data_IF_060764813235
#
_entry.id   IF_060764813235
#
_cell.length_a   1.000
_cell.length_b   1.000
_cell.length_c   1.000
_cell.angle_alpha   90.00
_cell.angle_beta   90.00
_cell.angle_gamma   90.00
#
_symmetry.space_group_name_H-M   'P 1'
#
loop_
_entity.id
_entity.type
_entity.pdbx_description
1 polymer ?
#
# COMPACT_ATOMS: atom_id res chain seq x y z
N UNK A 1 24.83 -1.23 -19.08
CA UNK A 1 23.96 -1.35 -17.77
C UNK A 1 24.83 -1.25 -16.69
N UNK A 2 24.54 -0.28 -15.76
CA UNK A 2 24.91 -0.81 -14.40
C UNK A 2 23.89 -1.04 -13.16
N UNK A 3 24.16 -1.75 -12.49
CA UNK A 3 23.85 -2.21 -11.32
C UNK A 3 23.66 -1.02 -10.50
N UNK A 4 22.79 -0.43 -9.45
CA UNK A 4 22.72 0.53 -8.79
C UNK A 4 22.13 -0.79 -7.22
N UNK A 5 22.25 -0.44 -6.18
CA UNK A 5 22.31 -0.75 -4.71
C UNK A 5 20.98 -0.91 -5.06
N UNK A 6 20.15 -1.56 -4.23
CA UNK A 6 18.70 -1.76 -4.13
C UNK A 6 17.48 -2.34 -4.87
N UNK A 7 18.24 -3.04 -6.06
CA UNK A 7 17.53 -3.66 -6.88
C UNK A 7 17.22 -2.54 -8.14
N UNK A 8 18.13 -1.31 -8.21
CA UNK A 8 17.97 -0.46 -9.84
C UNK A 8 19.23 -0.49 -10.47
N UNK A 9 18.84 -0.31 -11.39
CA UNK A 9 20.08 -0.07 -12.61
C UNK A 9 20.00 1.26 -13.26
N UNK A 10 20.96 1.40 -13.89
CA UNK A 10 21.12 3.14 -14.57
C UNK A 10 21.68 2.51 -15.75
N UNK A 11 20.41 2.86 -16.85
CA UNK A 11 20.55 2.73 -18.25
C UNK A 11 20.99 4.00 -19.03
N UNK A 12 22.38 3.89 -19.68
CA UNK A 12 23.27 5.02 -20.66
C UNK A 12 22.69 4.76 -21.95
N UNK A 13 21.79 5.85 -22.47
CA UNK A 13 21.66 5.78 -24.10
C UNK A 13 22.59 6.52 -24.99
N UNK A 14 22.78 6.19 -25.74
CA UNK A 14 23.37 7.00 -26.98
C UNK A 14 24.00 8.23 -27.11
N UNK A 15 22.88 9.13 -26.63
CA UNK A 15 22.89 10.06 -26.36
C UNK A 15 23.63 11.16 -24.89
N UNK A 16 24.12 9.71 -24.42
CA UNK A 16 24.23 9.75 -23.31
C UNK A 16 23.59 10.33 -21.69
N UNK A 17 21.74 10.09 -22.17
CA UNK A 17 21.08 10.60 -21.25
C UNK A 17 20.98 9.14 -20.15
N UNK A 18 20.91 9.38 -18.83
CA UNK A 18 21.09 8.12 -18.10
C UNK A 18 19.66 8.19 -17.45
N UNK A 19 19.05 6.79 -17.05
CA UNK A 19 17.57 6.40 -16.48
C UNK A 19 18.01 5.64 -15.87
N UNK A 20 17.45 5.84 -14.35
CA UNK A 20 17.15 4.86 -13.59
C UNK A 20 16.09 3.82 -13.27
N UNK A 21 16.80 2.60 -13.26
CA UNK A 21 15.41 1.70 -13.55
C UNK A 21 15.63 0.77 -12.47
N UNK A 22 14.19 0.32 -11.96
CA UNK A 22 13.89 -1.21 -11.24
C UNK A 22 14.35 -2.06 -12.33
N UNK A 23 14.53 -3.23 -11.03
CA UNK A 23 15.00 -4.39 -11.50
C UNK A 23 14.33 -5.39 -12.54
N UNK A 24 12.62 -5.37 -11.60
CA UNK A 24 11.86 -5.40 -12.23
C UNK A 24 11.53 -5.38 -13.98
N UNK A 25 11.84 -3.45 -14.28
CA UNK A 25 11.50 -3.57 -15.41
C UNK A 25 12.66 -3.86 -16.70
N UNK A 26 13.86 -3.87 -16.08
CA UNK A 26 14.95 -4.65 -16.84
C UNK A 26 14.79 -6.46 -17.44
N UNK A 27 14.19 -6.90 -15.80
CA UNK A 27 13.87 -8.17 -16.40
C UNK A 27 12.99 -8.29 -17.21
N UNK A 28 11.28 -8.00 -16.70
CA UNK A 28 10.75 -7.91 -17.95
C UNK A 28 10.68 -7.21 -19.24
N UNK A 29 11.90 -6.39 -19.88
CA UNK A 29 12.14 -6.13 -20.86
C UNK A 29 13.20 -6.37 -21.66
N UNK A 30 13.80 -7.19 -21.03
CA UNK A 30 15.15 -8.18 -21.70
C UNK A 30 16.23 -7.23 -21.92
N UNK A 31 16.02 -5.69 -20.93
CA UNK A 31 17.41 -4.53 -21.42
C UNK A 31 18.73 -5.32 -21.29
N UNK A 32 18.97 -6.47 -20.51
CA UNK A 32 20.27 -6.60 -20.47
C UNK A 32 20.72 -7.85 -21.39
N UNK A 33 19.94 -7.72 -22.94
CA UNK A 33 20.13 -8.37 -24.18
C UNK A 33 20.87 -7.15 -24.97
N UNK A 34 21.22 -6.12 -24.73
CA UNK A 34 21.78 -4.69 -25.69
C UNK A 34 20.05 -4.56 -26.44
N UNK A 35 18.70 -4.76 -26.46
CA UNK A 35 18.33 -4.64 -27.58
C UNK A 35 18.05 -2.80 -28.03
N UNK A 36 18.23 -2.69 -29.16
CA UNK A 36 18.25 -1.03 -29.38
C UNK A 36 16.42 -0.81 -29.10
N UNK A 37 16.84 0.87 -28.35
CA UNK A 37 15.19 1.51 -27.65
C UNK A 37 15.44 2.20 -28.66
N UNK A 38 13.76 2.41 -29.19
CA UNK A 38 13.48 3.50 -30.11
C UNK A 38 12.29 3.96 -28.99
N UNK A 39 11.96 5.45 -29.35
CA UNK A 39 11.00 6.12 -28.84
C UNK A 39 10.27 5.64 -27.98
N UNK A 40 9.38 5.17 -29.03
CA UNK A 40 7.77 4.18 -28.28
C UNK A 40 8.51 2.90 -27.03
N UNK A 41 9.75 2.56 -27.33
CA UNK A 41 9.92 1.07 -26.08
C UNK A 41 10.59 2.12 -25.33
N UNK A 42 10.83 3.50 -25.08
CA UNK A 42 11.39 4.32 -24.20
C UNK A 42 10.28 4.59 -23.63
N UNK A 43 9.24 5.61 -24.03
CA UNK A 43 8.15 5.60 -23.14
C UNK A 43 7.32 4.37 -22.11
N UNK A 44 7.40 3.24 -23.03
CA UNK A 44 7.19 1.93 -22.80
C UNK A 44 7.81 1.26 -21.35
N UNK A 45 9.14 1.71 -21.23
CA UNK A 45 9.91 1.38 -19.91
C UNK A 45 9.61 2.16 -18.90
N UNK A 46 9.49 3.95 -19.32
CA UNK A 46 9.68 4.56 -18.33
C UNK A 46 8.20 4.76 -17.63
N UNK A 47 6.77 3.93 -18.24
CA UNK A 47 5.90 4.14 -18.09
C UNK A 47 5.68 2.89 -16.98
N UNK A 48 6.74 1.76 -17.41
CA UNK A 48 6.43 0.89 -16.27
C UNK A 48 7.39 1.17 -14.75
N UNK A 49 8.59 1.82 -15.32
CA UNK A 49 9.42 2.21 -14.02
C UNK A 49 8.61 3.20 -12.93
N UNK A 50 7.96 3.92 -13.54
CA UNK A 50 6.88 4.89 -12.55
C UNK A 50 6.01 4.02 -11.99
N UNK A 51 5.50 2.97 -12.45
CA UNK A 51 4.42 1.91 -11.89
C UNK A 51 4.98 1.41 -10.91
N UNK A 52 6.60 0.72 -11.10
CA UNK A 52 7.57 -0.07 -10.39
C UNK A 52 7.70 1.13 -9.42
N UNK A 53 7.69 2.26 -9.40
CA UNK A 53 8.37 2.97 -8.23
C UNK A 53 7.38 3.65 -7.36
N UNK A 54 6.20 3.65 -7.44
CA UNK A 54 5.00 3.86 -7.47
C UNK A 54 4.90 2.95 -6.50
N UNK A 55 4.62 1.63 -6.78
CA UNK A 55 4.14 0.32 -6.06
C UNK A 55 5.51 0.12 -4.86
N UNK A 56 7.03 0.42 -5.19
CA UNK A 56 7.45 0.44 -4.14
C UNK A 56 7.85 1.42 -2.67
N UNK A 57 7.44 2.22 -3.55
CA UNK A 57 6.97 3.52 -2.10
C UNK A 57 5.97 3.58 -1.23
N UNK A 58 4.63 2.88 -1.99
CA UNK A 58 3.86 2.39 -1.35
C UNK A 58 3.99 1.05 -0.24
N UNK A 59 4.67 0.22 -0.62
CA UNK A 59 5.06 -0.89 0.01
C UNK A 59 5.93 -0.68 0.95
N UNK A 60 7.11 0.19 0.89
CA UNK A 60 7.51 0.60 1.94
C UNK A 60 7.22 1.80 3.45
N UNK A 61 6.26 2.46 2.57
CA UNK A 61 5.14 3.69 3.43
C UNK A 61 4.26 2.28 3.93
N UNK A 62 4.12 0.91 3.53
CA UNK A 62 3.14 -0.19 4.46
C UNK A 62 4.10 -0.85 5.57
N UNK A 63 5.52 -0.92 5.08
CA UNK A 63 6.49 -1.83 6.00
C UNK A 63 6.65 -1.32 7.65
N UNK A 64 6.35 0.12 7.42
CA UNK A 64 6.25 0.49 8.99
C UNK A 64 5.50 0.23 9.86
N UNK A 65 4.20 0.03 9.49
CA UNK A 65 2.86 -0.36 9.88
C UNK A 65 1.84 -0.62 9.00
N UNK A 66 0.50 -1.25 9.88
CA UNK A 66 -0.40 -1.21 8.82
C UNK A 66 -1.07 -0.37 8.72
N UNK A 67 -1.70 0.02 7.22
CA UNK A 67 -2.33 0.96 6.48
C UNK A 67 -3.54 0.77 5.82
N UNK A 68 -4.51 1.77 6.27
CA UNK A 68 -5.80 1.82 5.44
C UNK A 68 -5.40 1.58 4.17
N UNK A 69 -6.70 1.39 2.71
CA UNK A 69 -6.18 1.75 1.53
C UNK A 69 -6.65 3.41 1.24
N UNK A 70 -7.34 4.13 1.80
CA UNK A 70 -7.00 5.33 1.70
C UNK A 70 -5.56 6.20 2.25
N UNK A 71 -5.11 5.70 3.73
CA UNK A 71 -3.69 5.89 4.31
C UNK A 71 -2.68 6.14 2.58
N UNK A 72 -3.24 5.03 2.10
CA UNK A 72 -1.66 4.99 1.30
C UNK A 72 -2.07 5.31 -0.18
N UNK A 73 -3.57 5.61 -0.67
CA UNK A 73 -4.02 6.31 -1.51
C UNK A 73 -3.34 7.88 -0.81
N UNK A 74 -4.16 8.44 -0.26
CA UNK A 74 -4.01 9.86 0.46
C UNK A 74 -1.94 10.26 0.23
N UNK A 75 -0.80 8.91 0.66
CA UNK A 75 0.04 9.35 0.58
C UNK A 75 0.94 9.16 -0.44
N UNK A 76 0.37 8.68 -1.69
CA UNK A 76 0.82 8.72 -2.70
C UNK A 76 0.21 9.99 -4.12
N UNK A 77 -0.96 10.47 -3.60
CA UNK A 77 -1.53 11.64 -3.74
C UNK A 77 -0.40 12.83 -3.27
N UNK A 78 -0.01 12.77 -2.13
CA UNK A 78 0.93 13.76 -1.89
C UNK A 78 2.38 13.45 -2.17
N UNK A 79 2.86 12.24 -2.75
CA UNK A 79 3.29 11.94 -3.99
C UNK A 79 4.04 12.51 -5.66
N UNK A 80 2.19 13.22 -5.59
CA UNK A 80 1.89 13.76 -7.06
C UNK A 80 2.04 12.76 -7.94
N UNK A 81 1.89 11.32 -7.95
CA UNK A 81 1.46 10.50 -8.77
C UNK A 81 0.01 10.18 -9.06
N UNK A 82 -0.48 10.39 -10.56
CA UNK A 82 -2.03 10.41 -11.41
C UNK A 82 -2.63 9.02 -10.45
N UNK A 83 -3.65 9.51 -11.00
CA UNK A 83 -5.01 8.33 -10.09
C UNK A 83 -4.60 6.99 -10.57
N UNK A 84 -4.11 6.85 -12.12
CA UNK A 84 -3.92 5.58 -13.35
C UNK A 84 -2.67 4.86 -12.34
N UNK A 85 -2.02 5.69 -11.87
CA UNK A 85 -0.33 5.12 -11.39
C UNK A 85 -1.08 4.62 -10.11
N UNK A 86 -1.64 5.27 -8.98
CA UNK A 86 -2.20 5.26 -7.69
C UNK A 86 -3.17 4.04 -7.69
N UNK A 87 -4.02 3.80 -8.74
CA UNK A 87 -5.28 2.69 -8.92
C UNK A 87 -4.40 1.57 -9.26
N UNK A 88 -3.25 1.16 -10.09
CA UNK A 88 -2.59 0.19 -10.42
C UNK A 88 -1.69 -0.18 -9.14
N UNK A 89 -1.35 0.87 -8.43
CA UNK A 89 -0.17 0.20 -7.09
C UNK A 89 -1.30 -0.26 -6.19
N UNK A 90 -2.08 0.32 -6.36
CA UNK A 90 -3.24 -0.54 -4.89
C UNK A 90 -3.76 -1.60 -5.23
N UNK A 91 -4.53 -1.61 -6.57
CA UNK A 91 -5.18 -3.07 -6.77
C UNK A 91 -3.82 -4.33 -6.89
N UNK A 92 -2.44 -4.08 -6.85
CA UNK A 92 -1.51 -5.00 -7.15
C UNK A 92 -1.50 -4.89 -5.64
N UNK A 93 -1.29 -4.10 -4.38
CA UNK A 93 -1.47 -4.38 -2.87
C UNK A 93 -2.35 -5.25 -2.62
N UNK A 94 -3.31 -5.20 -2.83
CA UNK A 94 -4.67 -5.72 -2.40
C UNK A 94 -4.95 -7.03 -2.92
N UNK A 95 -3.77 -7.57 -4.07
CA UNK A 95 -4.56 -9.11 -4.51
C UNK A 95 -3.47 -9.76 -3.66
N UNK A 96 -1.79 -8.82 -3.30
CA UNK A 96 -1.07 -9.35 -2.69
C UNK A 96 -1.05 -9.68 -1.24
N UNK A 97 -2.37 -8.71 -0.46
CA UNK A 97 -2.65 -8.60 0.53
C UNK A 97 -1.86 -7.87 1.42
N UNK A 98 -1.07 -6.91 0.76
CA UNK A 98 -0.13 -6.21 1.62
C UNK A 98 -1.49 -4.72 2.47
N UNK A 99 -2.72 -4.51 1.49
CA UNK A 99 -3.60 -3.24 1.38
C UNK A 99 -4.82 -4.37 1.92
N UNK A 100 -5.18 -4.71 3.59
CA UNK A 100 -6.77 -5.23 3.80
C UNK A 100 -7.29 -4.49 4.61
N UNK A 101 -8.21 -3.64 4.29
CA UNK A 101 -8.93 -2.96 4.84
C UNK A 101 -9.83 -4.02 6.37
N UNK A 102 -10.32 -5.23 6.00
CA UNK A 102 -10.47 -5.64 7.28
C UNK A 102 -9.37 -6.01 8.61
N UNK A 103 -8.47 -6.21 7.95
CA UNK A 103 -6.79 -6.04 9.19
C UNK A 103 -6.70 -5.00 9.38
N UNK A 104 -6.74 -4.06 8.98
CA UNK A 104 -6.66 -2.35 9.17
C UNK A 104 -7.33 -2.70 10.25
N UNK A 105 -8.53 -2.09 10.38
CA UNK A 105 -9.82 -1.98 11.27
C UNK A 105 -9.83 -2.64 12.40
N UNK A 106 -9.28 -4.39 12.27
CA UNK A 106 -9.29 -5.10 13.36
C UNK A 106 -8.33 -4.74 14.17
N UNK A 107 -6.72 -4.27 13.48
CA UNK A 107 -5.74 -3.84 14.36
C UNK A 107 -5.80 -2.68 15.11
N UNK A 108 -6.54 -1.78 14.35
CA UNK A 108 -7.41 -0.18 14.80
C UNK A 108 -7.72 -0.20 16.47
N UNK A 109 -9.22 -1.53 15.79
CA UNK A 109 -9.80 -1.28 16.90
C UNK A 109 -9.04 -1.94 18.06
N UNK A 110 -8.39 -3.44 18.16
CA UNK A 110 -7.96 -3.87 18.85
C UNK A 110 -6.86 -2.86 19.84
N UNK A 111 -5.78 -2.44 19.12
CA UNK A 111 -5.31 -0.93 19.91
C UNK A 111 -5.93 -0.27 20.90
N UNK A 112 -7.02 0.36 20.01
CA UNK A 112 -8.16 1.23 20.74
C UNK A 112 -8.37 0.70 22.00
N UNK A 113 -9.17 -0.28 21.83
CA UNK A 113 -9.63 -1.14 23.73
C UNK A 113 -8.26 -1.32 24.28
N UNK A 114 -7.11 -1.31 24.10
CA UNK A 114 -6.36 -1.66 25.22
C UNK A 114 -5.59 -0.54 25.38
N UNK A 115 -5.56 0.86 24.41
CA UNK A 115 -4.72 1.85 24.83
C UNK A 115 -5.21 3.11 25.29
N UNK A 116 -6.77 3.24 24.36
CA UNK A 116 -7.49 4.69 24.89
C UNK A 116 -8.36 3.78 25.58
N UNK A 117 -9.66 5.32 25.89
CA UNK A 117 -10.78 4.41 26.38
C UNK A 117 -11.71 4.87 25.40
N UNK A 118 -11.57 4.95 24.15
CA UNK A 118 -12.58 5.28 23.33
C UNK A 118 -13.88 4.55 22.95
N UNK A 119 -14.63 4.49 22.81
CA UNK A 119 -15.95 3.91 22.52
C UNK A 119 -16.19 3.14 21.04
N UNK A 120 -17.02 2.48 21.15
CA UNK A 120 -17.25 2.01 19.49
C UNK A 120 -17.80 3.29 18.77
N UNK A 121 -18.59 4.03 18.95
CA UNK A 121 -19.33 5.10 18.26
C UNK A 121 -17.62 6.10 17.48
N UNK A 122 -16.64 5.87 18.77
CA UNK A 122 -15.91 6.85 18.16
C UNK A 122 -14.86 6.24 17.26
N UNK A 123 -14.79 5.08 17.39
CA UNK A 123 -13.81 3.78 16.28
C UNK A 123 -14.86 3.90 15.34
N UNK A 124 -15.85 3.43 15.30
CA UNK A 124 -16.90 3.98 13.69
C UNK A 124 -16.41 5.34 13.28
N UNK A 125 -16.62 6.39 13.53
CA UNK A 125 -16.44 7.42 12.97
C UNK A 125 -15.02 7.72 12.16
N UNK A 126 -14.11 7.50 13.44
CA UNK A 126 -12.72 7.52 12.55
C UNK A 126 -12.65 6.25 11.64
N UNK A 127 -13.22 5.45 11.38
CA UNK A 127 -13.07 3.96 10.36
C UNK A 127 -13.93 4.57 9.12
N UNK A 128 -15.02 5.41 9.54
CA UNK A 128 -15.74 5.87 8.37
C UNK A 128 -15.10 7.14 7.59
N UNK A 129 -14.36 7.84 8.34
CA UNK A 129 -13.68 8.97 7.76
C UNK A 129 -12.12 8.61 6.83
N UNK A 130 -11.58 6.87 7.84
CA UNK A 130 -10.62 6.46 6.06
C UNK A 130 -11.21 5.59 5.05
N UNK A 131 -12.93 5.93 4.87
CA UNK A 131 -13.45 5.41 4.18
C UNK A 131 -13.14 3.60 3.72
N UNK A 132 -13.21 3.36 5.09
CA UNK A 132 -12.98 1.20 5.40
C UNK A 132 -14.86 1.32 4.90
N UNK A 133 -14.84 0.54 4.49
CA UNK A 133 -16.32 0.21 3.93
C UNK A 133 -17.37 -0.70 5.27
N UNK A 134 -18.24 0.35 5.24
CA UNK A 134 -19.45 -0.07 6.10
C UNK A 134 -19.84 -1.63 6.74
N UNK A 135 -19.72 -2.33 5.72
CA UNK A 135 -19.98 -3.91 6.15
C UNK A 135 -18.77 -4.24 7.12
N UNK A 136 -16.85 -4.23 6.68
CA UNK A 136 -16.16 -3.74 7.07
C UNK A 136 -16.22 -3.58 9.05
N UNK A 137 -16.36 -2.24 8.55
CA UNK A 137 -16.42 -1.19 9.79
C UNK A 137 -17.50 -2.51 11.38
N UNK A 138 -18.90 -1.99 10.48
CA UNK A 138 -19.55 -3.05 11.48
C UNK A 138 -19.59 -4.51 12.18
N UNK A 139 -18.94 -5.36 10.95
CA UNK A 139 -18.81 -6.96 11.23
C UNK A 139 -17.65 -6.66 12.60
N UNK A 140 -15.93 -5.63 12.02
CA UNK A 140 -15.25 -5.75 13.16
C UNK A 140 -15.66 -4.72 14.46
N UNK A 141 -16.76 -4.20 14.42
CA UNK A 141 -17.34 -3.10 15.66
C UNK A 141 -18.45 -4.19 16.53
N UNK A 142 -18.95 -5.01 15.80
CA UNK A 142 -20.01 -6.21 16.42
C UNK A 142 -19.23 -7.38 17.11
N UNK A 143 -17.81 -7.63 16.93
CA UNK A 143 -17.23 -8.49 17.29
C UNK A 143 -16.52 -8.15 18.91
N UNK A 144 -16.13 -7.01 18.42
CA UNK A 144 -15.72 -6.21 19.87
C UNK A 144 -16.84 -6.34 20.94
N UNK A 145 -18.25 -5.63 20.83
CA UNK A 145 -19.04 -5.55 21.79
C UNK A 145 -19.52 -6.96 21.94
N UNK A 146 -18.94 -8.10 21.47
CA UNK A 146 -19.56 -9.76 21.99
C UNK A 146 -17.91 -9.50 23.24
N UNK A 147 -16.87 -9.47 22.40
CA UNK A 147 -15.85 -9.55 23.58
C UNK A 147 -15.82 -8.88 24.88
N UNK A 148 -16.08 -7.44 24.99
CA UNK A 148 -16.85 -6.71 25.90
C UNK A 148 -17.56 -7.66 26.85
N UNK A 149 -18.71 -7.71 26.59
CA UNK A 149 -19.92 -8.22 26.93
C UNK A 149 -18.86 -10.00 27.81
N UNK A 150 -18.20 -10.72 27.02
CA UNK A 150 -17.75 -11.73 27.67
C UNK A 150 -16.69 -11.18 28.89
N UNK A 151 -16.00 -10.78 28.75
CA UNK A 151 -15.29 -9.83 29.75
C UNK A 151 -15.67 -9.60 30.92
N UNK A 152 -16.65 -8.88 30.72
CA UNK A 152 -17.68 -8.40 31.63
C UNK A 152 -18.32 -9.61 32.54
N UNK A 153 -18.84 -10.12 31.63
CA UNK A 153 -19.37 -11.28 32.65
C UNK A 153 -18.59 -12.54 33.02
N UNK A 154 -17.22 -12.44 32.80
CA UNK A 154 -16.12 -13.41 33.46
C UNK A 154 -15.74 -12.80 34.55
N UNK A 155 -15.86 -11.42 34.77
CA UNK A 155 -14.94 -10.04 35.61
C UNK A 155 -16.37 -10.77 36.85
N UNK A 156 -17.89 -10.67 36.46
CA UNK A 156 -18.71 -10.87 37.74
C UNK A 156 -19.31 -12.37 38.30
N UNK A 157 -17.92 -13.24 37.75
CA UNK A 157 -18.29 -14.86 38.29
C UNK A 157 -17.29 -14.66 39.42
N UNK A 158 -16.08 -14.29 38.74
CA UNK A 158 -15.05 -14.11 39.73
C UNK A 158 -15.11 -12.83 41.35
#
# INVERSE_FOLDING_TARGET
MKKMALGKYKLTLDDKKEVILHEDVVIKNVLLLGKNIDDKLMDEINEENIKATVYNQALNYISRRIRSREEVEKFLLRKNYDKKQIDYAIQRLESENYINDYLFATAYVNDKLHMSNDGPNKMRKHLTNLKVDESIISDVISKIDDSIINDKIDKLID
#
